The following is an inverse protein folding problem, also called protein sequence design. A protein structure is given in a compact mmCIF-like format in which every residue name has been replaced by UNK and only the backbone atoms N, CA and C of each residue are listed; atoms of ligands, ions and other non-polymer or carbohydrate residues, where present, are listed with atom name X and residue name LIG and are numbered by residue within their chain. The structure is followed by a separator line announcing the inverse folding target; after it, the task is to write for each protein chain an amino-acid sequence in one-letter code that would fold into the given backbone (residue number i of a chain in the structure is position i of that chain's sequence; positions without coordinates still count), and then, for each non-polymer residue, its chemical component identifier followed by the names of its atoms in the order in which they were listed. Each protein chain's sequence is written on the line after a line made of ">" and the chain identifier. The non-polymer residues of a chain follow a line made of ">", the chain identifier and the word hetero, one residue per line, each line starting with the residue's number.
data_IF_747586709291
#
_entry.id   IF_747586709291
#
_cell.length_a   1.000
_cell.length_b   1.000
_cell.length_c   1.000
_cell.angle_alpha   90.00
_cell.angle_beta   90.00
_cell.angle_gamma   90.00
#
_symmetry.space_group_name_H-M   'P 1'
#
loop_
_entity.id
_entity.type
_entity.pdbx_description
1 polymer ?
#
# COMPACT_ATOMS: atom_id res chain seq x y z
N UNK A 1 -30.05 -8.38 -1.16
CA UNK A 1 -30.03 -8.50 0.43
C UNK A 1 -29.50 -6.95 0.90
N UNK A 2 -30.40 -6.28 1.31
CA UNK A 2 -29.74 -5.48 2.30
C UNK A 2 -28.69 -5.78 3.16
N UNK A 3 -27.53 -5.28 2.92
CA UNK A 3 -26.74 -5.28 4.02
C UNK A 3 -26.50 -4.52 5.43
N UNK A 4 -27.39 -4.21 5.76
CA UNK A 4 -28.07 -3.38 6.95
C UNK A 4 -27.22 -2.46 7.34
N UNK A 5 -27.22 -1.14 8.44
CA UNK A 5 -26.99 0.05 8.56
C UNK A 5 -25.95 -0.53 10.11
N UNK A 6 -26.13 -1.25 10.45
CA UNK A 6 -24.80 -1.91 11.39
C UNK A 6 -23.84 -2.44 11.03
N UNK A 7 -24.06 -3.07 9.74
CA UNK A 7 -22.50 -3.06 8.80
C UNK A 7 -21.82 -1.56 8.47
N UNK A 8 -22.46 -0.37 8.31
CA UNK A 8 -22.15 0.40 8.22
C UNK A 8 -21.37 1.20 9.57
N UNK A 9 -22.23 1.16 10.58
CA UNK A 9 -21.62 1.50 11.56
C UNK A 9 -20.72 1.15 12.51
N UNK A 10 -20.32 -0.36 12.27
CA UNK A 10 -19.46 -0.88 12.35
C UNK A 10 -18.23 -1.30 11.86
N UNK A 11 -18.26 -0.91 10.53
CA UNK A 11 -17.13 -0.24 9.06
C UNK A 11 -16.04 1.06 9.78
N UNK A 12 -17.22 1.59 9.80
CA UNK A 12 -16.96 3.38 10.01
C UNK A 12 -16.19 3.44 11.44
N UNK A 13 -16.40 3.15 12.66
CA UNK A 13 -15.64 2.66 14.03
C UNK A 13 -14.53 1.94 13.80
N UNK A 14 -14.90 1.16 13.44
CA UNK A 14 -13.37 0.18 13.25
C UNK A 14 -12.41 0.62 12.43
N UNK A 15 -12.29 1.79 11.87
CA UNK A 15 -10.88 2.80 11.13
C UNK A 15 -10.57 3.60 12.24
N UNK A 16 -11.01 3.43 13.48
CA UNK A 16 -10.05 4.06 14.48
C UNK A 16 -9.12 3.29 15.07
N UNK A 17 -9.57 1.80 15.48
CA UNK A 17 -9.10 0.67 15.76
C UNK A 17 -8.01 -0.21 15.10
N UNK A 18 -8.41 -0.09 13.68
CA UNK A 18 -7.57 -0.87 13.11
C UNK A 18 -5.77 -0.86 13.08
N UNK A 19 -5.53 0.74 13.44
CA UNK A 19 -4.25 1.16 14.03
C UNK A 19 -3.56 -0.32 14.91
N UNK A 20 -4.83 -0.47 16.07
CA UNK A 20 -4.07 -0.91 17.41
C UNK A 20 -4.11 -2.28 17.14
N UNK A 21 -4.75 -2.79 16.08
CA UNK A 21 -4.19 -4.45 15.85
C UNK A 21 -2.63 -4.59 14.94
N UNK A 22 -1.97 -3.61 14.66
CA UNK A 22 -0.44 -3.57 14.69
C UNK A 22 0.07 -3.96 15.50
N UNK A 23 0.31 -3.44 16.52
CA UNK A 23 0.74 -3.85 18.06
C UNK A 23 0.70 -5.05 18.58
N UNK A 24 -1.10 -5.28 18.32
CA UNK A 24 -1.22 -6.63 18.95
C UNK A 24 -0.65 -7.83 17.98
N UNK A 25 -1.13 -7.45 16.53
CA UNK A 25 -0.34 -8.70 15.93
C UNK A 25 1.75 -8.86 16.03
N UNK A 26 2.30 -7.73 16.49
CA UNK A 26 3.52 -7.75 16.74
C UNK A 26 3.76 -8.70 17.30
N UNK A 27 2.83 -8.30 18.38
CA UNK A 27 3.12 -9.67 20.12
C UNK A 27 3.00 -11.59 19.45
N UNK A 28 2.37 -11.37 18.18
CA UNK A 28 2.13 -12.83 18.01
C UNK A 28 3.10 -13.27 16.26
N UNK A 29 4.31 -11.98 16.46
CA UNK A 29 5.08 -12.16 15.00
C UNK A 29 4.48 -11.92 13.71
N UNK A 30 3.82 -11.20 14.00
CA UNK A 30 3.08 -10.30 12.45
C UNK A 30 3.27 -8.75 12.22
N UNK A 31 3.34 -8.45 11.05
CA UNK A 31 4.08 -7.24 10.31
C UNK A 31 3.35 -6.97 9.35
N UNK A 32 2.92 -5.90 9.81
CA UNK A 32 1.76 -5.46 8.53
C UNK A 32 1.98 -3.69 8.96
N UNK A 33 1.73 -3.45 7.00
CA UNK A 33 1.68 -1.94 6.87
C UNK A 33 0.35 -1.60 6.02
N UNK A 34 -0.34 -0.74 6.32
CA UNK A 34 -0.99 0.36 4.91
C UNK A 34 -0.21 0.74 4.07
N UNK A 35 -0.71 1.00 2.36
CA UNK A 35 -0.50 1.33 1.62
C UNK A 35 -1.49 2.03 0.44
N UNK A 36 -0.80 3.35 -0.52
CA UNK A 36 -2.35 3.82 -0.92
C UNK A 36 -1.58 4.41 -2.10
N UNK A 37 -2.84 4.24 -3.29
CA UNK A 37 -2.10 5.06 -4.36
C UNK A 37 -3.62 5.26 -5.00
N UNK A 38 -3.83 6.79 -5.65
CA UNK A 38 -4.67 7.09 -6.81
C UNK A 38 -4.77 5.99 -8.48
N UNK A 39 -5.77 5.77 -8.94
CA UNK A 39 -5.48 5.13 -10.19
C UNK A 39 -6.99 5.72 -11.13
N UNK A 40 -6.64 5.76 -12.51
CA UNK A 40 -7.59 6.51 -13.48
C UNK A 40 -8.79 5.25 -13.05
N UNK A 41 -9.71 5.41 -13.36
CA UNK A 41 -11.49 4.59 -13.23
C UNK A 41 -11.11 2.93 -14.52
N UNK A 42 -10.33 3.46 -15.38
CA UNK A 42 -10.11 2.34 -16.56
C UNK A 42 -8.90 1.12 -15.70
N UNK A 43 -8.57 1.39 -14.43
CA UNK A 43 -7.06 0.79 -14.00
C UNK A 43 -7.91 0.03 -12.79
N UNK A 44 -8.65 0.26 -12.22
CA UNK A 44 -8.87 0.08 -10.73
C UNK A 44 -8.63 -1.67 -10.52
N UNK A 45 -9.88 -2.34 -11.42
CA UNK A 45 -9.61 -3.84 -11.53
C UNK A 45 -8.56 -4.53 -11.24
N UNK A 46 -7.36 -3.90 -12.28
CA UNK A 46 -6.29 -4.50 -12.68
C UNK A 46 -5.24 -4.41 -11.92
N UNK A 47 -5.46 -3.07 -11.02
CA UNK A 47 -4.40 -2.64 -10.30
C UNK A 47 -4.91 -3.16 -8.70
N UNK A 48 -5.51 -3.52 -8.09
CA UNK A 48 -6.15 -3.72 -7.75
C UNK A 48 -5.43 -5.65 -7.37
N UNK A 49 -5.83 -6.52 -8.52
CA UNK A 49 -5.23 -8.05 -8.67
C UNK A 49 -4.04 -7.84 -8.87
N UNK A 50 -3.54 -7.28 -9.80
CA UNK A 50 -2.36 -7.35 -9.74
C UNK A 50 -1.12 -6.93 -8.89
N UNK A 51 -1.40 -5.67 -7.82
CA UNK A 51 -0.52 -5.67 -6.66
C UNK A 51 -0.97 -6.72 -5.87
N UNK A 52 -2.18 -7.39 -5.45
CA UNK A 52 -2.33 -8.33 -4.47
C UNK A 52 -1.93 -9.61 -5.15
N UNK A 53 -1.39 -9.87 -6.61
CA UNK A 53 -0.79 -10.93 -6.94
C UNK A 53 0.69 -10.85 -7.10
N UNK A 54 1.33 -9.61 -7.08
CA UNK A 54 2.38 -9.02 -6.92
C UNK A 54 3.23 -9.35 -5.58
N UNK A 55 2.25 -8.90 -4.68
CA UNK A 55 2.46 -9.07 -3.28
C UNK A 55 2.90 -10.26 -2.42
N UNK A 56 2.14 -11.31 -2.93
CA UNK A 56 2.16 -12.95 -2.04
C UNK A 56 2.92 -13.74 -3.62
N UNK A 57 3.69 -13.16 -4.50
CA UNK A 57 4.50 -13.82 -5.54
C UNK A 57 5.84 -13.58 -4.93
N UNK A 58 6.18 -12.02 -4.76
CA UNK A 58 7.05 -11.70 -4.02
C UNK A 58 7.69 -11.96 -2.72
N UNK A 59 6.69 -12.54 -1.64
CA UNK A 59 6.34 -12.98 -0.12
C UNK A 59 6.75 -14.47 -0.48
N UNK A 60 6.49 -15.34 -1.17
CA UNK A 60 6.78 -16.57 -1.72
C UNK A 60 8.40 -16.42 -2.07
N UNK A 61 8.92 -15.72 -3.00
CA UNK A 61 10.08 -15.82 -3.76
C UNK A 61 11.53 -15.19 -2.46
N UNK A 62 10.73 -14.26 -1.57
CA UNK A 62 11.37 -13.86 -0.44
C UNK A 62 11.56 -15.01 0.68
N UNK A 63 10.69 -16.05 0.58
CA UNK A 63 10.75 -17.17 1.49
C UNK A 63 9.31 -17.36 2.69
N UNK A 64 8.88 -16.51 2.47
CA UNK A 64 7.50 -16.86 3.30
C UNK A 64 7.02 -17.97 3.38
N UNK A 65 7.08 -18.48 4.24
CA UNK A 65 6.45 -20.09 3.58
C UNK A 65 4.63 -19.57 4.29
N UNK A 66 4.40 -18.92 4.93
CA UNK A 66 2.76 -18.84 5.15
C UNK A 66 2.13 -18.04 3.64
N UNK A 67 0.94 -17.94 3.86
CA UNK A 67 0.09 -17.12 3.18
C UNK A 67 0.42 -15.54 3.61
N UNK A 68 0.36 -14.71 3.03
CA UNK A 68 0.77 -13.25 3.12
C UNK A 68 -1.12 -12.54 3.60
N UNK A 69 -0.98 -11.72 4.43
CA UNK A 69 -2.38 -11.17 4.23
C UNK A 69 -2.00 -9.97 3.45
N UNK A 70 -3.12 -9.73 2.51
CA UNK A 70 -2.97 -8.95 1.75
C UNK A 70 -4.66 -8.31 1.26
N UNK A 71 -5.53 -7.19 1.26
CA UNK A 71 -6.06 -6.63 0.81
C UNK A 71 -6.20 -5.50 0.64
N UNK A 72 -6.88 -4.73 0.00
CA UNK A 72 -7.61 -3.52 -1.11
C UNK A 72 -8.93 -3.00 -0.88
N UNK A 73 -9.17 -1.87 -0.88
CA UNK A 73 -10.38 -0.79 -0.04
C UNK A 73 -10.51 -0.06 -1.44
N UNK A 74 -11.55 0.62 -2.11
CA UNK A 74 -11.81 1.75 -2.61
C UNK A 74 -12.32 3.00 -1.48
N UNK A 75 -11.58 3.94 -0.95
CA UNK A 75 -11.11 4.88 -0.18
C UNK A 75 -12.34 6.34 -0.37
N UNK A 76 -11.78 6.29 -1.69
CA UNK A 76 -12.06 7.73 -2.30
C UNK A 76 -12.50 7.69 -3.74
N UNK A 77 -13.50 8.21 -4.11
CA UNK A 77 -13.88 8.68 -5.35
C UNK A 77 -13.61 10.30 -6.35
N UNK A 78 -13.39 9.96 -7.35
CA UNK A 78 -12.80 11.23 -8.46
C UNK A 78 -13.60 11.06 -9.76
N UNK A 79 -13.63 12.37 -10.39
CA UNK A 79 -14.26 12.22 -11.58
C UNK A 79 -13.33 11.60 -12.37
N UNK A 80 -12.07 11.41 -12.09
CA UNK A 80 -10.99 10.77 -13.18
C UNK A 80 -10.49 9.18 -12.55
N UNK A 81 -10.96 8.45 -11.41
CA UNK A 81 -10.35 7.68 -10.79
C UNK A 81 -10.52 7.80 -9.33
N UNK A 82 -10.18 6.98 -8.29
CA UNK A 82 -10.25 6.21 -7.47
C UNK A 82 -8.51 6.01 -6.77
N UNK A 83 -9.11 6.32 -5.43
CA UNK A 83 -7.98 6.16 -4.43
C UNK A 83 -7.85 4.33 -4.08
N UNK A 84 -7.14 3.62 -3.74
CA UNK A 84 -7.07 2.61 -3.56
C UNK A 84 -6.21 2.34 -2.23
N UNK A 85 -6.61 1.64 -1.31
CA UNK A 85 -5.89 1.22 -0.05
C UNK A 85 -5.84 0.03 0.31
N UNK A 86 -4.39 -0.59 0.70
CA UNK A 86 -4.15 -1.58 0.24
C UNK A 86 -3.83 -1.93 2.13
N UNK A 87 -3.81 -3.13 2.55
CA UNK A 87 -3.32 -3.40 3.96
C UNK A 87 -2.38 -4.80 3.34
N UNK A 88 -0.98 -4.93 4.15
CA UNK A 88 -0.09 -6.13 3.84
C UNK A 88 0.28 -6.39 5.11
N UNK A 89 0.52 -7.59 5.36
CA UNK A 89 1.48 -8.43 6.32
C UNK A 89 1.51 -9.97 6.02
N UNK A 90 2.47 -10.26 6.81
CA UNK A 90 2.67 -11.80 7.22
C UNK A 90 3.81 -12.10 8.57
N UNK A 91 3.51 -13.63 9.04
CA UNK A 91 4.35 -14.26 10.24
C UNK A 91 5.70 -14.38 9.37
N UNK A 92 6.65 -13.48 10.70
CA UNK A 92 8.13 -13.10 10.34
C UNK A 92 8.52 -14.49 10.60
N UNK A 93 7.90 -15.44 11.48
CA UNK A 93 8.69 -16.65 12.03
C UNK A 93 9.31 -17.43 11.48
N UNK A 94 10.67 -17.68 11.54
CA UNK A 94 11.95 -18.06 10.45
C UNK A 94 12.35 -17.54 9.35
N UNK A 95 12.11 -16.00 9.39
CA UNK A 95 12.35 -14.71 8.27
C UNK A 95 13.96 -14.25 9.23
N UNK A 96 15.11 -14.45 8.79
CA UNK A 96 16.11 -13.79 9.27
C UNK A 96 15.86 -12.31 9.11
N UNK A 97 16.15 -11.50 8.19
CA UNK A 97 15.48 -10.05 8.11
C UNK A 97 14.40 -9.58 7.87
N UNK A 98 13.16 -9.30 8.94
CA UNK A 98 11.93 -9.51 8.58
C UNK A 98 11.73 -8.23 8.05
N UNK A 99 12.31 -7.11 8.71
CA UNK A 99 11.97 -5.56 8.11
C UNK A 99 12.62 -5.30 6.68
N UNK A 100 13.97 -5.99 6.23
CA UNK A 100 14.37 -5.99 4.51
C UNK A 100 13.52 -6.93 3.78
N UNK A 101 13.08 -7.90 4.46
CA UNK A 101 11.65 -8.66 3.75
C UNK A 101 10.89 -7.86 3.54
N UNK A 102 10.32 -6.79 4.66
CA UNK A 102 8.99 -6.48 4.61
C UNK A 102 9.52 -4.89 3.30
N UNK A 103 10.15 -4.25 3.34
CA UNK A 103 10.74 -3.18 2.69
C UNK A 103 10.31 -3.78 1.16
N UNK A 104 11.17 -4.74 0.58
CA UNK A 104 11.35 -5.37 -0.67
C UNK A 104 10.06 -5.87 -1.25
N UNK A 105 9.07 -6.29 -0.25
CA UNK A 105 7.69 -6.35 -0.81
C UNK A 105 6.79 -5.65 -0.86
N UNK A 106 6.97 -4.49 0.04
CA UNK A 106 6.49 -3.10 0.14
C UNK A 106 6.64 -2.72 -1.33
N UNK A 107 8.43 -2.13 -1.77
CA UNK A 107 8.81 -1.73 -3.18
C UNK A 107 8.24 -2.36 -4.39
N UNK A 108 8.59 -3.90 -3.98
CA UNK A 108 7.92 -4.38 -5.60
C UNK A 108 6.43 -4.37 -5.74
N UNK A 109 5.56 -4.27 -4.66
CA UNK A 109 3.93 -3.78 -4.68
C UNK A 109 3.79 -2.18 -5.29
N UNK A 110 4.96 -1.45 -4.65
CA UNK A 110 4.83 0.24 -5.43
C UNK A 110 5.29 0.28 -6.75
N UNK A 111 6.25 -0.55 -6.84
CA UNK A 111 6.71 -0.46 -8.88
C UNK A 111 6.04 -1.06 -9.85
N UNK A 112 4.94 -1.98 -9.21
CA UNK A 112 3.80 -2.76 -9.90
C UNK A 112 2.83 -1.08 -10.02
N UNK A 113 2.42 -0.73 -8.76
CA UNK A 113 1.25 0.25 -8.87
C UNK A 113 2.01 1.55 -9.88
N UNK A 114 2.88 1.60 -10.00
CA UNK A 114 3.55 3.00 -10.64
C UNK A 114 3.67 2.27 -12.55
N UNK A 115 4.10 0.78 -12.65
CA UNK A 115 4.43 0.10 -14.05
C UNK A 115 2.67 0.55 -14.32
N UNK A 116 1.41 0.02 -13.69
CA UNK A 116 0.32 0.12 -13.85
C UNK A 116 -0.56 1.29 -14.21
N UNK A 117 0.26 2.49 -13.79
CA UNK A 117 -0.26 4.02 -13.86
C UNK A 117 -1.04 4.38 -12.94
N UNK A 118 -0.47 4.02 -11.85
CA UNK A 118 -1.03 4.45 -10.10
C UNK A 118 -0.10 5.60 -9.85
N UNK A 119 -0.38 6.59 -9.15
CA UNK A 119 0.23 7.54 -8.51
C UNK A 119 1.27 7.03 -7.43
N UNK A 120 2.29 7.91 -7.22
CA UNK A 120 3.11 7.73 -5.78
C UNK A 120 2.42 7.55 -4.24
N UNK A 121 1.49 8.31 -4.55
CA UNK A 121 0.55 8.40 -3.42
C UNK A 121 -0.42 9.13 -3.60
N UNK A 122 -1.17 9.09 -2.97
CA UNK A 122 -2.67 10.09 -2.80
C UNK A 122 -2.78 10.86 -1.22
N UNK A 123 -2.14 10.65 -0.30
CA UNK A 123 -2.15 11.01 1.03
C UNK A 123 -1.32 10.80 1.96
N UNK A 124 -0.28 9.25 1.93
CA UNK A 124 0.95 9.45 3.01
C UNK A 124 1.92 10.53 2.45
N UNK A 125 2.19 10.68 1.25
CA UNK A 125 2.94 11.55 1.12
C UNK A 125 4.59 10.55 0.54
N UNK A 126 5.40 11.87 0.40
CA UNK A 126 6.59 10.88 -0.08
C UNK A 126 7.94 10.86 0.89
N UNK A 127 8.12 11.79 1.82
CA UNK A 127 8.99 11.64 2.60
C UNK A 127 10.68 11.15 2.11
N UNK A 128 11.16 10.56 2.70
CA UNK A 128 12.38 9.79 2.42
C UNK A 128 12.02 8.48 2.10
N UNK A 129 10.97 8.07 2.68
CA UNK A 129 10.10 6.39 2.33
C UNK A 129 10.34 6.15 0.59
N UNK A 130 9.80 7.02 -0.08
CA UNK A 130 9.41 7.16 -1.56
C UNK A 130 10.73 8.49 -2.23
N UNK A 131 11.27 8.69 -1.73
CA UNK A 131 12.01 9.89 -2.24
C UNK A 131 12.68 9.15 -3.77
N UNK A 132 13.21 7.89 -3.60
CA UNK A 132 13.72 7.32 -4.58
C UNK A 132 12.75 7.43 -6.04
N UNK A 133 11.61 7.72 -6.05
CA UNK A 133 10.49 7.30 -7.16
C UNK A 133 10.14 8.79 -7.12
N UNK A 134 10.61 10.03 -6.54
CA UNK A 134 9.72 10.95 -6.76
C UNK A 134 10.02 11.93 -8.02
N UNK A 135 11.76 11.80 -8.59
CA UNK A 135 11.68 12.62 -9.69
C UNK A 135 11.19 12.19 -11.26
N UNK A 136 11.22 10.93 -11.35
CA UNK A 136 10.26 10.78 -12.62
C UNK A 136 8.79 10.54 -12.27
N UNK A 137 8.99 11.24 -11.02
CA UNK A 137 7.07 11.60 -11.44
C UNK A 137 6.84 12.50 -11.61
N UNK A 138 7.55 13.77 -11.30
CA UNK A 138 7.38 15.44 -11.12
C UNK A 138 8.10 15.68 -12.10
N UNK A 139 8.98 15.41 -13.14
CA UNK A 139 10.13 15.58 -14.23
C UNK A 139 11.13 16.55 -13.21
N UNK A 140 12.29 16.23 -14.29
CA UNK A 140 13.69 16.85 -13.57
C UNK A 140 13.34 18.31 -13.42
N UNK A 141 12.85 18.90 -14.38
CA UNK A 141 12.31 20.27 -13.77
C UNK A 141 11.34 20.87 -12.93
N UNK A 142 10.51 19.87 -12.57
CA UNK A 142 9.80 19.73 -11.48
C UNK A 142 10.64 20.00 -10.19
N UNK A 143 11.51 18.65 -10.35
CA UNK A 143 12.24 18.71 -8.86
C UNK A 143 13.52 19.68 -8.52
N UNK A 144 13.64 20.14 -9.40
CA UNK A 144 14.69 21.16 -9.75
C UNK A 144 14.44 22.64 -9.54
N UNK A 145 12.95 22.36 -9.52
CA UNK A 145 12.08 23.79 -8.79
C UNK A 145 11.65 24.13 -7.61
N UNK A 146 11.63 22.60 -7.08
CA UNK A 146 11.11 22.55 -5.39
C UNK A 146 12.94 22.58 -5.18
N UNK A 147 13.90 22.01 -5.08
CA UNK A 147 15.09 22.47 -4.67
C UNK A 147 15.31 23.99 -4.72
N UNK A 148 15.14 24.62 -5.52
CA UNK A 148 15.47 26.39 -5.94
C UNK A 148 14.34 26.90 -4.85
N UNK A 149 13.13 26.12 -4.42
CA UNK A 149 12.64 27.19 -3.68
C UNK A 149 13.28 27.13 -2.10
N UNK A 150 14.01 26.03 -1.94
CA UNK A 150 14.04 25.35 -0.89
C UNK A 150 15.19 25.70 -0.18
N UNK A 151 16.14 26.23 -1.05
CA UNK A 151 17.96 26.76 -1.27
C UNK A 151 17.32 28.41 -0.33
#
# INVERSE_FOLDING_TARGET
>A
MDAGSENGYRGYFLTFMIAYLRDFGVNFSFIAESFETTVPWSNVLMVCESVKRRVKETCVQAGIKTEPFVSCRVTQLYDTGACLYFYFGFSWKGVRDPVGTFTLVEDAAREEILALGGSLSHHHGVGKHRQRWLKPQISEPGFEALASVKA
#
